data_IF_742576599717
#
_entry.id   IF_742576599717
#
_cell.length_a   1.000
_cell.length_b   1.000
_cell.length_c   1.000
_cell.angle_alpha   90.00
_cell.angle_beta   90.00
_cell.angle_gamma   90.00
#
_symmetry.space_group_name_H-M   'P 1'
#
loop_
_entity.id
_entity.type
_entity.pdbx_description
1 polymer ?
#
# COMPACT_ATOMS: atom_id res chain seq x y z
N UNK A 1 5.85 -1.23 0.30
CA UNK A 1 5.66 -0.12 -0.54
C UNK A 1 6.56 1.07 0.11
N UNK A 2 6.86 2.10 -1.02
CA UNK A 2 7.60 3.41 -0.75
C UNK A 2 6.63 4.77 -1.27
N UNK A 3 6.43 5.36 -0.42
CA UNK A 3 5.58 6.95 -0.55
C UNK A 3 6.21 8.05 -0.64
N UNK A 4 6.59 8.35 -1.47
CA UNK A 4 7.44 9.70 -1.68
C UNK A 4 6.14 10.93 -1.72
N UNK A 5 5.96 11.08 -0.53
CA UNK A 5 5.08 12.72 -0.28
C UNK A 5 5.77 13.64 0.08
N UNK A 6 6.99 13.66 0.05
CA UNK A 6 7.78 14.94 -0.11
C UNK A 6 8.27 15.63 -1.24
N UNK A 7 7.35 14.87 -2.03
CA UNK A 7 8.14 15.65 -3.50
C UNK A 7 6.69 16.62 -3.70
N UNK A 8 7.26 17.77 -4.68
CA UNK A 8 6.39 18.85 -5.11
C UNK A 8 5.24 18.59 -5.94
N UNK A 9 5.45 17.46 -6.91
CA UNK A 9 4.99 17.23 -8.48
C UNK A 9 4.79 15.85 -8.63
N UNK A 10 4.01 15.61 -8.97
CA UNK A 10 3.80 13.80 -9.47
C UNK A 10 5.12 13.50 -10.29
N UNK A 11 5.83 14.25 -10.77
CA UNK A 11 7.10 13.92 -11.91
C UNK A 11 8.53 13.50 -10.92
N UNK A 12 8.56 14.23 -10.15
CA UNK A 12 9.70 13.98 -8.61
C UNK A 12 9.07 12.87 -8.22
N UNK A 13 8.19 12.89 -8.01
CA UNK A 13 7.74 11.75 -6.89
C UNK A 13 8.33 10.55 -7.26
N UNK A 14 7.70 10.39 -8.74
CA UNK A 14 8.12 9.19 -9.97
C UNK A 14 9.77 9.28 -10.20
N UNK A 15 10.47 9.64 -10.08
CA UNK A 15 11.85 10.13 -10.29
C UNK A 15 12.10 9.47 -8.85
N UNK A 16 11.61 9.93 -7.65
CA UNK A 16 12.38 9.58 -6.59
C UNK A 16 11.62 8.20 -6.31
N UNK A 17 10.89 7.64 -6.57
CA UNK A 17 10.19 6.14 -6.87
C UNK A 17 11.19 5.20 -7.52
N UNK A 18 11.84 5.67 -8.75
CA UNK A 18 12.34 5.02 -9.93
C UNK A 18 13.38 4.91 -9.43
N UNK A 19 14.08 6.02 -8.92
CA UNK A 19 15.50 6.06 -8.13
C UNK A 19 15.88 4.72 -6.92
N UNK A 20 14.63 5.49 -5.78
CA UNK A 20 14.62 4.16 -4.76
C UNK A 20 14.51 2.66 -5.10
N UNK A 21 13.69 2.60 -6.03
CA UNK A 21 13.89 1.07 -6.83
C UNK A 21 14.85 0.54 -7.53
N UNK A 22 15.43 1.28 -8.35
CA UNK A 22 17.05 1.17 -8.60
C UNK A 22 18.11 0.72 -7.75
N UNK A 23 18.01 1.38 -6.44
CA UNK A 23 18.96 1.84 -5.49
C UNK A 23 18.39 0.03 -4.86
N UNK A 24 17.37 0.17 -4.43
CA UNK A 24 16.90 -1.35 -4.19
C UNK A 24 17.12 -2.62 -4.43
N UNK A 25 17.49 -2.20 -6.32
CA UNK A 25 17.81 -3.65 -6.73
C UNK A 25 19.38 -3.66 -6.53
N UNK A 26 20.33 -2.92 -6.45
CA UNK A 26 21.70 -3.16 -5.81
C UNK A 26 22.16 -3.68 -5.04
N UNK A 27 21.44 -2.88 -3.37
CA UNK A 27 21.35 -3.77 -2.03
C UNK A 27 20.63 -4.85 -2.39
N UNK A 28 19.92 -5.33 -2.73
CA UNK A 28 19.43 -6.70 -2.94
C UNK A 28 20.66 -7.94 -3.65
N UNK A 29 21.08 -7.21 -4.96
CA UNK A 29 22.26 -7.84 -5.83
C UNK A 29 23.51 -7.80 -4.87
N UNK A 30 24.09 -6.98 -4.16
CA UNK A 30 24.93 -7.16 -3.13
C UNK A 30 24.80 -8.07 -1.98
N UNK A 31 23.48 -8.25 -1.40
CA UNK A 31 23.47 -9.19 -0.25
C UNK A 31 22.88 -10.36 -0.76
N UNK A 32 22.09 -10.74 -1.61
CA UNK A 32 21.60 -11.79 -2.12
C UNK A 32 21.85 -12.62 -3.69
N UNK A 33 22.62 -11.55 -4.15
CA UNK A 33 23.02 -12.08 -5.71
C UNK A 33 22.04 -11.38 -6.92
N UNK A 34 22.33 -11.62 -8.05
CA UNK A 34 21.53 -11.20 -9.12
C UNK A 34 20.50 -11.79 -9.17
N UNK A 35 20.12 -12.92 -8.81
CA UNK A 35 19.37 -13.65 -8.40
C UNK A 35 17.69 -13.66 -7.40
N UNK A 36 18.44 -12.67 -6.54
CA UNK A 36 17.12 -12.27 -5.71
C UNK A 36 16.74 -10.90 -6.27
N UNK A 37 17.05 -10.47 -6.89
CA UNK A 37 16.14 -9.28 -8.20
C UNK A 37 15.14 -9.96 -9.11
N UNK A 38 15.06 -10.58 -9.12
CA UNK A 38 13.73 -11.33 -10.28
C UNK A 38 12.41 -10.43 -9.29
N UNK A 39 11.52 -10.39 -10.56
CA UNK A 39 10.41 -9.55 -10.00
C UNK A 39 8.94 -10.16 -10.10
N UNK A 40 8.30 -10.15 -9.00
CA UNK A 40 6.65 -10.52 -8.97
C UNK A 40 5.88 -10.13 -10.27
N UNK A 41 4.89 -10.48 -9.73
CA UNK A 41 3.88 -10.25 -10.74
C UNK A 41 3.79 -8.60 -10.64
N UNK A 42 3.68 -7.83 -9.87
CA UNK A 42 3.63 -6.21 -9.37
C UNK A 42 5.15 -5.70 -10.05
N UNK A 43 6.15 -6.09 -10.63
CA UNK A 43 6.94 -5.72 -10.79
C UNK A 43 8.10 -5.18 -9.13
N UNK A 44 7.57 -5.75 -7.85
CA UNK A 44 8.34 -5.56 -6.72
C UNK A 44 9.57 -6.95 -6.65
N UNK A 45 10.86 -6.77 -6.24
CA UNK A 45 11.34 -8.02 -5.77
C UNK A 45 11.15 -8.83 -4.59
N UNK A 46 11.70 -10.02 -4.99
CA UNK A 46 11.61 -11.28 -4.29
C UNK A 46 12.40 -11.94 -3.74
N UNK A 47 13.79 -11.42 -2.79
CA UNK A 47 14.60 -11.95 -1.76
C UNK A 47 13.82 -12.88 -1.35
N UNK A 48 15.00 -14.13 -1.02
CA UNK A 48 14.78 -14.98 0.35
C UNK A 48 14.60 -14.53 1.41
N UNK A 49 14.35 -13.50 1.81
CA UNK A 49 14.19 -13.35 3.08
C UNK A 49 14.00 -13.85 4.23
N UNK A 50 14.87 -13.64 5.19
CA UNK A 50 14.32 -14.65 6.68
C UNK A 50 13.15 -13.82 7.63
N UNK A 51 13.15 -12.43 7.07
CA UNK A 51 11.84 -11.89 8.47
C UNK A 51 11.58 -10.38 7.84
N UNK A 52 10.73 -10.21 8.28
CA UNK A 52 9.83 -8.89 7.29
C UNK A 52 10.56 -7.70 7.48
N UNK A 53 11.36 -7.50 8.81
CA UNK A 53 12.49 -7.04 9.31
C UNK A 53 13.46 -6.38 8.19
N UNK A 54 13.96 -7.87 7.80
CA UNK A 54 14.80 -8.01 6.90
C UNK A 54 14.66 -7.08 5.44
N UNK A 55 13.35 -7.14 5.06
CA UNK A 55 12.64 -6.51 4.02
C UNK A 55 12.75 -5.39 4.41
N UNK A 56 11.96 -4.57 5.51
CA UNK A 56 12.50 -3.46 5.71
C UNK A 56 13.69 -2.46 5.75
N UNK A 57 14.19 -2.99 6.39
CA UNK A 57 16.15 -3.14 6.34
C UNK A 57 16.64 -2.39 5.18
N UNK A 58 16.08 -3.21 3.66
CA UNK A 58 16.87 -3.36 2.60
C UNK A 58 16.31 -2.04 2.04
N UNK A 59 14.42 -1.80 2.43
CA UNK A 59 14.21 -0.77 1.35
C UNK A 59 14.63 0.52 2.28
N UNK A 60 14.98 0.25 3.31
CA UNK A 60 15.43 1.80 4.58
C UNK A 60 16.97 2.28 3.87
N UNK A 61 17.45 0.94 3.84
CA UNK A 61 18.81 1.00 3.32
C UNK A 61 18.91 2.10 1.97
N UNK A 62 18.37 1.67 0.90
CA UNK A 62 17.74 2.00 -0.25
C UNK A 62 17.63 3.39 -0.79
N UNK A 63 16.46 3.99 0.32
CA UNK A 63 15.93 5.49 0.82
C UNK A 63 17.25 5.88 0.82
N UNK A 64 18.30 5.03 2.01
CA UNK A 64 19.40 5.98 2.57
C UNK A 64 20.10 6.50 1.36
N UNK A 65 20.50 5.75 0.53
CA UNK A 65 21.15 5.54 -0.57
C UNK A 65 20.82 6.95 -1.68
N UNK A 66 19.75 6.85 -1.66
CA UNK A 66 19.44 8.10 -2.50
C UNK A 66 19.08 9.52 -2.07
N UNK A 67 19.36 9.95 -0.67
CA UNK A 67 19.40 11.29 0.15
C UNK A 67 17.71 11.33 0.58
N UNK A 68 16.65 10.28 0.54
CA UNK A 68 15.58 10.60 0.51
C UNK A 68 15.04 10.14 1.65
N UNK A 69 15.45 10.21 2.71
CA UNK A 69 15.32 9.64 3.62
C UNK A 69 14.37 10.68 4.52
N UNK A 70 13.35 11.89 4.52
CA UNK A 70 12.95 12.20 5.25
C UNK A 70 11.73 12.61 4.00
N UNK A 71 11.89 12.39 3.11
CA UNK A 71 11.04 12.88 1.68
C UNK A 71 9.69 11.52 1.79
N UNK A 72 10.37 10.25 1.88
CA UNK A 72 9.92 8.73 0.94
C UNK A 72 9.31 8.31 2.44
N UNK A 73 8.23 7.94 2.63
CA UNK A 73 7.51 6.88 3.75
C UNK A 73 7.65 5.41 3.30
N UNK A 74 7.14 4.66 4.42
CA UNK A 74 6.82 3.11 3.83
C UNK A 74 5.45 3.00 4.25
N UNK A 75 4.76 2.15 3.37
CA UNK A 75 3.45 1.65 3.43
C UNK A 75 3.54 0.13 3.68
N UNK A 76 3.06 -0.53 4.45
CA UNK A 76 2.92 -2.25 4.15
C UNK A 76 1.82 -2.75 3.70
N UNK A 77 1.11 -3.50 3.01
CA UNK A 77 0.23 -4.74 3.19
C UNK A 77 0.61 -6.08 3.79
N UNK A 78 -0.41 -6.05 4.57
CA UNK A 78 -0.05 -7.27 5.59
C UNK A 78 -0.75 -8.57 4.83
N UNK A 79 -1.62 -8.04 3.99
CA UNK A 79 -2.65 -9.59 3.96
C UNK A 79 -2.87 -10.35 5.20
N UNK A 80 -3.00 -9.83 6.43
CA UNK A 80 -3.13 -10.82 7.68
C UNK A 80 -4.42 -12.04 7.01
N UNK A 81 -5.29 -11.69 6.19
CA UNK A 81 -6.20 -13.11 5.83
C UNK A 81 -5.46 -14.62 5.36
N UNK A 82 -4.07 -14.41 4.40
CA UNK A 82 -3.57 -15.22 4.05
C UNK A 82 -3.40 -16.44 4.86
N UNK A 83 -2.90 -15.86 6.08
CA UNK A 83 -1.90 -16.69 7.60
C UNK A 83 -2.48 -16.63 8.61
N UNK A 84 -4.05 -16.31 8.69
CA UNK A 84 -4.44 -16.32 9.93
C UNK A 84 -5.41 -17.36 10.15
N UNK A 85 -5.67 -18.00 11.05
CA UNK A 85 -5.89 -19.96 11.44
C UNK A 85 -6.56 -20.29 12.36
N UNK A 86 -7.95 -19.63 12.48
CA UNK A 86 -8.92 -19.43 13.55
C UNK A 86 -8.46 -17.94 13.75
N UNK A 87 -8.39 -18.15 14.95
CA UNK A 87 -8.39 -16.59 15.81
C UNK A 87 -6.35 -15.98 15.89
N UNK A 88 -6.12 -16.75 15.50
CA UNK A 88 -4.28 -16.25 15.48
C UNK A 88 -3.33 -16.36 14.21
N UNK A 89 -2.65 -15.53 14.24
CA UNK A 89 -2.10 -15.51 13.14
C UNK A 89 -0.15 -16.33 12.74
N UNK A 90 0.05 -17.06 12.11
CA UNK A 90 0.96 -18.30 11.47
C UNK A 90 1.55 -16.86 10.76
N UNK A 91 3.03 -16.37 11.65
CA UNK A 91 3.70 -15.40 10.63
C UNK A 91 4.72 -16.30 10.24
N UNK A 92 5.24 -17.87 10.37
CA UNK A 92 5.93 -18.93 9.55
C UNK A 92 5.10 -20.04 8.52
N UNK A 93 3.92 -19.31 8.36
CA UNK A 93 2.88 -19.58 7.23
C UNK A 93 3.44 -20.68 6.05
N UNK A 94 4.61 -19.84 5.51
CA UNK A 94 5.30 -20.52 4.31
C UNK A 94 6.42 -20.78 4.67
N UNK A 95 6.75 -21.12 5.94
CA UNK A 95 7.98 -22.20 6.10
C UNK A 95 7.68 -23.53 5.84
N UNK A 96 9.17 -24.05 4.64
CA UNK A 96 8.70 -25.44 4.56
C UNK A 96 8.76 -26.87 5.62
N UNK A 97 9.46 -26.53 6.62
CA UNK A 97 9.35 -27.15 8.31
C UNK A 97 7.96 -26.11 9.11
N UNK A 98 6.92 -26.85 8.70
CA UNK A 98 6.16 -26.48 9.95
C UNK A 98 6.12 -27.00 11.44
N UNK A 99 6.93 -27.52 11.97
CA UNK A 99 7.72 -27.46 12.86
C UNK A 99 7.84 -26.41 13.67
N UNK A 100 7.68 -24.98 13.51
CA UNK A 100 7.84 -23.85 14.18
C UNK A 100 6.11 -23.30 13.52
N UNK A 101 5.22 -23.00 14.70
CA UNK A 101 4.25 -22.39 14.36
C UNK A 101 4.52 -20.89 15.05
N UNK A 102 4.68 -20.05 14.89
CA UNK A 102 4.82 -18.50 15.50
C UNK A 102 3.34 -18.01 15.32
N UNK A 103 2.57 -18.48 16.17
CA UNK A 103 0.99 -17.69 16.25
C UNK A 103 1.37 -16.49 17.18
N UNK A 104 0.60 -15.86 16.51
CA UNK A 104 0.55 -14.41 17.34
C UNK A 104 -1.29 -14.17 17.44
N UNK A 105 -1.27 -13.86 18.78
CA UNK A 105 -2.96 -12.94 19.17
C UNK A 105 -2.92 -11.90 18.21
N UNK A 106 -4.15 -10.95 18.13
CA UNK A 106 -4.56 -10.29 17.42
C UNK A 106 -3.62 -8.95 18.49
N UNK A 107 -3.50 -9.19 19.62
CA UNK A 107 -2.61 -8.05 21.18
C UNK A 107 -1.46 -8.17 20.37
N UNK A 108 -0.42 -9.47 20.20
CA UNK A 108 0.87 -9.68 19.66
C UNK A 108 0.94 -9.07 18.41
N UNK A 109 -0.36 -9.05 17.43
CA UNK A 109 -0.14 -8.24 16.42
C UNK A 109 0.13 -6.81 16.46
N UNK A 110 -0.69 -5.96 17.25
CA UNK A 110 -1.18 -4.54 17.38
C UNK A 110 0.58 -4.08 18.25
N UNK A 111 1.02 -5.05 18.80
CA UNK A 111 2.08 -5.24 19.59
C UNK A 111 3.33 -4.55 18.33
N UNK A 112 3.41 -5.67 17.32
CA UNK A 112 4.48 -5.71 16.19
C UNK A 112 4.28 -4.84 15.43
N UNK A 113 3.11 -4.24 15.26
CA UNK A 113 2.84 -2.78 14.42
C UNK A 113 3.50 -1.77 14.95
N UNK A 114 3.11 -1.34 16.34
CA UNK A 114 3.78 -0.35 17.45
C UNK A 114 4.84 -0.06 17.01
N UNK A 115 5.57 -1.41 17.34
CA UNK A 115 7.23 -1.41 17.36
C UNK A 115 7.73 -1.28 15.88
N UNK A 116 6.84 -1.74 15.01
CA UNK A 116 7.74 -1.49 13.85
C UNK A 116 7.15 0.30 13.22
N UNK A 117 6.12 0.60 13.17
CA UNK A 117 6.26 2.31 12.99
C UNK A 117 6.94 3.20 13.86
N UNK A 118 7.97 2.58 15.36
CA UNK A 118 8.48 3.50 15.74
C UNK A 118 9.62 3.20 14.96
N UNK A 119 10.34 2.46 14.80
CA UNK A 119 11.48 1.77 14.12
C UNK A 119 11.54 2.44 12.61
N UNK A 120 10.73 2.01 11.87
CA UNK A 120 10.26 2.94 10.21
C UNK A 120 9.55 3.75 10.04
N UNK A 121 9.82 4.60 8.84
CA UNK A 121 9.20 5.41 8.87
C UNK A 121 7.69 5.46 7.92
N UNK A 122 7.20 4.26 8.85
CA UNK A 122 5.37 3.42 7.90
C UNK A 122 4.24 4.21 8.70
N UNK A 123 3.72 4.51 7.30
CA UNK A 123 2.83 5.79 7.27
C UNK A 123 1.11 5.01 6.93
N UNK A 124 1.33 3.99 6.57
CA UNK A 124 0.06 3.12 6.06
C UNK A 124 0.17 1.49 6.16
N UNK A 125 -0.67 0.83 7.34
CA UNK A 125 -0.38 -0.39 7.12
C UNK A 125 -2.08 -0.75 6.38
N UNK A 126 -1.79 -1.92 5.24
CA UNK A 126 -3.31 -2.67 4.45
C UNK A 126 -3.49 -4.05 5.49
N UNK A 127 -4.53 -4.26 5.60
CA UNK A 127 -5.29 -5.38 5.98
C UNK A 127 -4.14 -6.15 7.05
N UNK A 128 -4.07 -5.12 7.92
CA UNK A 128 -3.42 -5.87 9.44
C UNK A 128 -3.79 -6.81 10.09
N UNK A 129 -5.31 -7.20 10.27
CA UNK A 129 -5.68 -8.45 10.53
C UNK A 129 -6.72 -8.91 9.82
N UNK A 130 -7.02 -10.65 9.64
CA UNK A 130 -7.72 -11.12 9.03
C UNK A 130 -9.21 -10.08 9.01
N UNK A 131 -9.65 -10.35 7.77
CA UNK A 131 -11.10 -9.77 7.26
C UNK A 131 -12.44 -9.60 7.80
N UNK A 132 -12.22 -10.58 9.30
CA UNK A 132 -13.52 -11.03 9.58
C UNK A 132 -12.79 -10.26 11.48
N UNK A 133 -11.83 -9.84 11.57
CA UNK A 133 -11.43 -9.86 12.95
C UNK A 133 -11.88 -8.17 13.28
N UNK A 134 -12.75 -8.00 12.89
CA UNK A 134 -13.18 -6.41 13.27
C UNK A 134 -12.72 -5.59 14.84
N UNK A 135 -13.07 -6.59 15.47
CA UNK A 135 -12.73 -5.97 17.05
C UNK A 135 -10.97 -5.35 16.74
N UNK A 136 -10.10 -6.41 16.36
CA UNK A 136 -8.41 -5.87 16.24
C UNK A 136 -8.22 -4.61 15.20
N UNK A 137 -9.04 -4.61 14.32
CA UNK A 137 -9.00 -3.48 13.29
C UNK A 137 -9.34 -2.09 14.11
N UNK A 138 -10.67 -2.46 14.57
CA UNK A 138 -11.18 -1.16 15.11
C UNK A 138 -9.76 -0.90 16.30
N UNK A 139 -9.65 -1.41 17.13
CA UNK A 139 -8.63 -0.72 17.94
C UNK A 139 -7.30 -0.37 17.43
N UNK A 140 -7.14 -0.98 16.82
CA UNK A 140 -5.81 -1.05 16.26
C UNK A 140 -5.93 0.66 15.33
N UNK A 141 -6.51 0.86 14.46
CA UNK A 141 -7.31 1.65 13.46
C UNK A 141 -7.22 3.16 14.53
N UNK A 142 -8.33 2.89 15.93
CA UNK A 142 -8.57 3.77 16.89
C UNK A 142 -7.28 4.43 17.15
N UNK A 143 -5.62 3.54 17.43
CA UNK A 143 -4.99 4.06 17.92
C UNK A 143 -4.37 5.26 16.99
N UNK A 144 -4.32 5.90 16.26
CA UNK A 144 -3.85 7.01 15.13
C UNK A 144 -2.80 6.70 14.70
N UNK A 145 -1.82 5.98 15.15
CA UNK A 145 -0.30 5.41 14.78
C UNK A 145 0.05 5.71 13.21
N UNK A 146 -1.12 5.09 12.54
CA UNK A 146 -0.89 5.13 10.53
C UNK A 146 -2.19 5.35 10.19
N UNK A 147 -2.35 5.47 8.85
CA UNK A 147 -3.18 5.17 7.93
C UNK A 147 -3.68 4.04 7.82
N UNK A 148 -4.72 3.25 8.02
CA UNK A 148 -5.42 1.64 8.37
C UNK A 148 -5.90 1.62 7.02
N UNK A 149 -5.86 0.66 6.18
CA UNK A 149 -6.14 1.05 4.71
C UNK A 149 -7.07 -0.79 4.80
N UNK A 150 -8.20 -0.77 4.34
CA UNK A 150 -8.96 -1.58 3.88
C UNK A 150 -9.30 -2.39 2.98
N UNK A 151 -8.84 -3.59 2.68
CA UNK A 151 -8.79 -4.07 1.30
C UNK A 151 -9.75 -5.21 1.29
N UNK A 152 -9.32 -6.56 1.86
CA UNK A 152 -10.09 -7.87 2.28
C UNK A 152 -11.30 -7.27 3.13
N UNK A 153 -10.64 -6.34 4.24
CA UNK A 153 -12.06 -6.27 5.17
C UNK A 153 -12.96 -5.49 4.36
N UNK A 154 -13.00 -4.65 3.65
CA UNK A 154 -13.77 -3.91 2.41
C UNK A 154 -14.49 -4.98 1.36
N UNK A 155 -13.75 -5.66 1.18
CA UNK A 155 -14.20 -5.96 -0.35
C UNK A 155 -14.74 -5.27 -1.40
N UNK A 156 -14.45 -3.82 -1.40
CA UNK A 156 -14.99 -2.75 -1.91
C UNK A 156 -16.26 -2.92 -1.81
N UNK A 157 -17.14 -3.35 -1.23
CA UNK A 157 -18.71 -3.67 -0.79
C UNK A 157 -19.04 -2.61 -0.14
N UNK A 158 -20.41 -2.05 -0.28
CA UNK A 158 -20.58 -1.10 -0.03
C UNK A 158 -20.91 -1.53 1.72
N UNK A 159 -22.11 -2.53 1.79
CA UNK A 159 -22.23 -2.86 3.25
C UNK A 159 -21.55 -2.72 4.21
N UNK A 160 -19.95 -3.57 3.68
CA UNK A 160 -19.05 -3.44 4.58
C UNK A 160 -18.20 -2.36 4.72
N UNK A 161 -18.58 -1.05 3.78
CA UNK A 161 -18.07 -0.11 4.06
C UNK A 161 -18.81 0.60 4.91
N UNK A 162 -19.96 0.70 4.82
CA UNK A 162 -20.92 1.30 5.68
C UNK A 162 -20.56 0.65 7.27
N UNK A 163 -20.75 -0.49 7.47
CA UNK A 163 -20.37 -1.15 8.95
C UNK A 163 -19.22 -0.65 9.30
N UNK A 164 -18.05 -0.55 8.21
CA UNK A 164 -16.32 0.05 8.74
C UNK A 164 -16.45 1.52 9.26
N UNK A 165 -17.30 2.41 8.53
CA UNK A 165 -18.08 3.78 8.88
C UNK A 165 -18.40 4.00 10.08
N UNK A 166 -19.43 3.10 10.05
CA UNK A 166 -20.28 3.06 11.70
C UNK A 166 -19.44 2.52 12.63
N UNK A 167 -18.43 1.86 12.71
CA UNK A 167 -17.92 1.14 14.05
C UNK A 167 -16.37 2.06 13.80
N UNK A 168 -15.92 2.63 12.64
CA UNK A 168 -14.77 3.26 13.08
C UNK A 168 -13.64 2.16 12.84
N UNK A 169 -13.62 1.55 11.90
CA UNK A 169 -13.27 -0.06 11.77
C UNK A 169 -11.62 0.48 10.64
N UNK A 170 -11.74 1.03 10.18
CA UNK A 170 -10.11 1.62 9.08
C UNK A 170 -10.54 3.08 9.26
N UNK A 171 -9.31 3.79 8.10
CA UNK A 171 -9.58 5.27 7.71
C UNK A 171 -9.27 5.22 6.77
N UNK A 172 -9.26 4.08 5.99
CA UNK A 172 -8.68 4.52 4.10
C UNK A 172 -9.29 3.08 3.38
N UNK A 173 -9.90 3.38 2.23
CA UNK A 173 -10.16 2.29 1.25
C UNK A 173 -9.39 1.92 0.32
N UNK A 174 -8.83 0.84 0.25
CA UNK A 174 -8.63 0.35 -1.05
C UNK A 174 -9.63 0.19 -2.44
N UNK A 175 -9.82 0.81 -3.25
CA UNK A 175 -10.55 0.76 -3.99
C UNK A 175 -10.52 0.08 -5.73
N UNK A 176 -10.52 -1.47 -5.68
CA UNK A 176 -10.46 -1.74 -6.76
C UNK A 176 -11.73 -1.87 -7.94
N UNK A 177 -11.81 -0.92 -8.85
CA UNK A 177 -13.21 -0.96 -10.00
C UNK A 177 -13.79 -1.90 -10.33
N UNK A 178 -13.16 -2.90 -10.31
CA UNK A 178 -13.48 -4.76 -10.98
C UNK A 178 -13.93 -5.29 -9.98
N UNK A 179 -13.89 -4.57 -8.53
CA UNK A 179 -14.82 -5.46 -7.38
C UNK A 179 -16.06 -5.11 -7.28
N UNK A 180 -16.50 -3.51 -8.14
CA UNK A 180 -17.84 -3.10 -8.14
C UNK A 180 -18.98 -3.41 -9.33
N UNK A 181 -17.95 -3.16 -10.47
CA UNK A 181 -18.09 -3.94 -11.72
C UNK A 181 -18.31 -2.60 -12.72
N UNK A 182 -19.01 -1.42 -11.95
CA UNK A 182 -19.35 -0.21 -12.94
C UNK A 182 -18.63 1.20 -12.26
N UNK A 183 -18.75 2.18 -13.60
CA UNK A 183 -18.14 3.53 -13.17
C UNK A 183 -18.90 4.37 -12.01
N UNK A 184 -20.73 3.96 -12.71
CA UNK A 184 -21.04 4.95 -11.03
C UNK A 184 -21.08 4.46 -9.77
N UNK A 185 -21.24 3.26 -9.66
CA UNK A 185 -20.98 2.50 -8.49
C UNK A 185 -19.82 2.82 -7.97
N UNK A 186 -18.94 2.84 -8.53
CA UNK A 186 -17.44 3.32 -8.02
C UNK A 186 -17.20 4.21 -7.94
N UNK A 187 -18.19 5.47 -8.49
CA UNK A 187 -17.79 6.72 -7.77
C UNK A 187 -18.46 7.16 -6.41
N UNK A 188 -19.71 6.38 -6.28
CA UNK A 188 -20.47 6.07 -5.06
C UNK A 188 -19.66 5.57 -3.98
N UNK A 189 -19.06 4.62 -4.01
CA UNK A 189 -18.30 4.25 -3.35
C UNK A 189 -16.99 5.31 -2.66
N UNK A 190 -16.69 5.74 -3.09
CA UNK A 190 -14.97 6.79 -3.05
C UNK A 190 -15.88 8.03 -2.39
N UNK A 191 -17.09 8.67 -3.00
CA UNK A 191 -17.51 9.47 -2.59
C UNK A 191 -18.24 9.22 -0.97
N UNK A 192 -19.03 7.79 -0.93
CA UNK A 192 -19.40 7.35 0.52
C UNK A 192 -17.74 7.28 1.62
N UNK A 193 -16.30 6.92 1.19
CA UNK A 193 -15.24 6.91 2.33
C UNK A 193 -15.12 8.51 2.06
N UNK A 194 -14.84 9.95 1.37
CA UNK A 194 -14.67 10.86 1.09
C UNK A 194 -15.26 11.77 2.09
N UNK A 195 -17.19 10.99 1.83
CA UNK A 195 -18.15 11.69 3.40
C UNK A 195 -17.59 11.40 4.92
N UNK A 196 -17.01 10.46 4.77
CA UNK A 196 -16.53 9.38 6.39
C UNK A 196 -15.15 10.38 6.46
N UNK A 197 -14.37 11.25 5.64
CA UNK A 197 -13.09 11.68 5.89
C UNK A 197 -11.93 10.90 6.05
N UNK A 198 -12.20 9.54 4.70
CA UNK A 198 -11.33 8.53 4.98
C UNK A 198 -10.41 8.77 3.48
N UNK A 199 -9.13 8.34 3.66
CA UNK A 199 -8.47 7.86 2.52
C UNK A 199 -9.00 7.04 2.08
N UNK A 200 -8.53 7.14 0.22
CA UNK A 200 -9.22 6.84 -1.12
C UNK A 200 -7.49 5.80 -1.79
N UNK A 201 -7.30 4.95 -1.79
CA UNK A 201 -5.98 4.47 -2.44
C UNK A 201 -7.21 3.88 -3.50
N UNK A 202 -6.56 4.13 -4.60
CA UNK A 202 -7.10 3.47 -6.16
C UNK A 202 -5.83 2.46 -6.26
N UNK A 203 -6.47 1.31 -6.12
CA UNK A 203 -5.48 0.25 -6.24
C UNK A 203 -5.58 -0.34 -8.03
N UNK A 204 -4.51 -1.01 -7.90
CA UNK A 204 -4.54 -1.87 -9.28
C UNK A 204 -4.82 -3.58 -9.50
N UNK A 205 -5.19 -4.34 -9.88
CA UNK A 205 -4.89 -5.84 -10.24
C UNK A 205 -3.79 -6.30 -9.96
N UNK A 206 -3.46 -7.97 -9.78
CA UNK A 206 -2.18 -8.22 -9.87
C UNK A 206 -1.98 -8.74 -11.42
N UNK A 207 -3.06 -9.45 -12.12
CA UNK A 207 -3.98 -9.15 -13.21
C UNK A 207 -4.03 -8.42 -14.19
N UNK A 208 -2.76 -7.37 -14.68
CA UNK A 208 -3.05 -5.68 -15.23
C UNK A 208 -3.23 -5.89 -16.66
N UNK A 209 -3.45 -4.58 -16.80
CA UNK A 209 -3.15 -4.62 -18.79
C UNK A 209 -2.83 -3.27 -18.96
N UNK A 210 -2.13 -3.42 -20.49
CA UNK A 210 -2.00 -1.61 -20.60
C UNK A 210 -2.77 -0.64 -20.94
N UNK A 211 -4.50 -0.97 -20.35
CA UNK A 211 -5.08 0.32 -20.00
C UNK A 211 -4.97 1.25 -18.39
N UNK A 212 -4.87 2.33 -19.28
CA UNK A 212 -4.43 3.35 -17.81
C UNK A 212 -5.43 4.06 -16.95
N UNK A 213 -6.69 3.28 -17.38
CA UNK A 213 -7.95 4.24 -17.12
C UNK A 213 -8.28 4.43 -14.90
N UNK A 214 -7.83 3.47 -14.42
CA UNK A 214 -7.36 3.61 -13.25
C UNK A 214 -6.31 5.36 -12.85
N UNK A 215 -5.58 5.52 -13.65
CA UNK A 215 -4.82 6.77 -13.69
C UNK A 215 -5.68 7.48 -13.53
N UNK A 216 -6.73 7.84 -14.81
CA UNK A 216 -7.33 9.40 -15.38
C UNK A 216 -8.45 9.14 -13.88
N UNK A 217 -9.27 8.14 -13.37
CA UNK A 217 -10.26 7.75 -12.46
C UNK A 217 -9.45 8.10 -10.75
N UNK A 218 -7.91 7.92 -10.93
CA UNK A 218 -7.65 8.58 -9.10
C UNK A 218 -7.78 10.32 -9.65
N UNK A 219 -7.54 10.91 -10.36
CA UNK A 219 -7.17 12.45 -10.54
C UNK A 219 -8.46 12.86 -10.91
N UNK A 220 -9.48 12.29 -11.43
CA UNK A 220 -11.23 12.47 -11.56
C UNK A 220 -11.95 12.24 -10.11
N UNK A 221 -11.11 11.52 -9.36
CA UNK A 221 -11.87 11.64 -8.07
C UNK A 221 -11.11 11.93 -7.58
N UNK A 222 -9.98 12.86 -7.40
CA UNK A 222 -9.19 13.20 -6.68
C UNK A 222 -8.69 12.68 -5.16
N UNK A 223 -8.29 11.08 -5.70
CA UNK A 223 -7.94 10.18 -4.62
C UNK A 223 -6.64 10.69 -3.83
N UNK A 224 -6.43 11.09 -4.53
CA UNK A 224 -4.54 11.36 -3.76
C UNK A 224 -3.63 10.80 -3.88
N UNK A 225 -4.33 9.25 -3.54
CA UNK A 225 -3.19 7.71 -3.79
C UNK A 225 -4.24 7.03 -4.35
N UNK A 226 -2.86 6.45 -4.92
CA UNK A 226 -2.62 5.16 -6.07
C UNK A 226 -1.67 4.26 -5.92
N UNK A 227 -2.57 3.00 -6.00
CA UNK A 227 -1.12 1.80 -6.20
C UNK A 227 -1.17 1.29 -7.17
N UNK A 228 -0.87 1.29 -7.99
CA UNK A 228 -0.39 0.86 -9.66
C UNK A 228 0.96 -0.07 -9.70
N UNK A 229 1.56 -0.47 -8.90
CA UNK A 229 2.79 -1.29 -8.97
C UNK A 229 4.35 -0.92 -8.75
N UNK A 230 5.09 -1.45 -9.12
CA UNK A 230 6.73 -0.72 -8.72
C UNK A 230 6.79 -0.06 -10.55
N UNK A 231 7.93 0.77 -10.24
CA UNK A 231 8.23 1.29 -12.04
C UNK A 231 8.85 0.38 -12.41
N UNK A 232 8.45 -0.52 -12.93
CA UNK A 232 8.76 -1.51 -13.87
C UNK A 232 7.23 -2.11 -14.60
N UNK A 233 7.57 -3.16 -15.33
CA UNK A 233 6.62 -3.65 -16.88
C UNK A 233 5.74 -2.92 -16.88
N UNK A 234 5.28 -2.92 -18.16
CA UNK A 234 4.68 -1.81 -18.75
C UNK A 234 3.01 -1.85 -18.49
N UNK A 235 2.63 -2.41 -17.95
CA UNK A 235 1.10 -3.07 -17.58
C UNK A 235 0.73 -1.82 -16.17
N UNK A 236 2.01 -1.84 -15.59
CA UNK A 236 2.42 -0.50 -14.27
C UNK A 236 2.51 0.77 -14.72
N UNK A 237 3.50 0.77 -15.34
CA UNK A 237 4.18 1.96 -16.36
C UNK A 237 3.40 2.95 -17.03
N UNK A 238 2.11 2.25 -17.42
CA UNK A 238 1.31 2.33 -18.47
C UNK A 238 0.07 3.77 -17.59
N UNK A 239 0.01 3.36 -16.30
CA UNK A 239 -0.76 3.71 -15.26
C UNK A 239 0.04 5.79 -14.67
N UNK A 240 1.16 5.24 -14.92
CA UNK A 240 2.37 5.88 -13.82
C UNK A 240 2.60 6.93 -15.00
N UNK A 241 2.92 6.55 -16.26
CA UNK A 241 2.82 7.59 -17.43
C UNK A 241 1.85 8.12 -17.95
N UNK A 242 0.32 7.80 -17.86
CA UNK A 242 -0.83 8.16 -18.11
C UNK A 242 -0.44 9.95 -17.20
N UNK A 243 -0.21 9.48 -15.76
CA UNK A 243 -0.12 10.39 -14.26
C UNK A 243 0.92 11.86 -14.65
N UNK A 244 1.82 11.15 -15.44
CA UNK A 244 2.69 12.41 -16.25
C UNK A 244 1.76 13.21 -16.83
N UNK A 245 1.65 12.32 -18.46
CA UNK A 245 0.90 13.37 -19.04
C UNK A 245 -0.46 13.95 -18.14
N UNK A 246 -1.20 13.27 -17.66
CA UNK A 246 -2.21 14.36 -16.66
C UNK A 246 -1.86 15.47 -16.25
N UNK A 247 -0.42 15.66 -15.70
CA UNK A 247 -0.02 16.58 -14.80
C UNK A 247 0.68 17.99 -15.41
N UNK A 248 1.33 17.32 -17.00
CA UNK A 248 1.90 18.41 -17.80
C UNK A 248 0.47 19.01 -18.15
N UNK A 249 -1.05 18.27 -18.66
CA UNK A 249 -2.14 19.05 -19.52
C UNK A 249 -2.41 19.66 -18.65
N UNK A 250 -2.81 19.52 -16.93
CA UNK A 250 -3.53 20.71 -15.89
C UNK A 250 -2.44 21.19 -15.53
N UNK A 251 -0.74 21.48 -15.90
CA UNK A 251 -0.49 22.35 -15.10
C UNK A 251 -0.01 22.62 -14.12
N UNK A 252 -0.35 23.85 -13.97
CA UNK A 252 -0.43 24.93 -12.34
C UNK A 252 -2.33 24.69 -11.94
N UNK A 253 -2.97 24.51 -12.76
CA UNK A 253 -4.20 23.91 -12.20
C UNK A 253 -4.18 22.38 -11.25
N UNK A 254 -3.43 21.67 -11.06
CA UNK A 254 -3.18 20.79 -10.08
C UNK A 254 -2.43 20.94 -8.88
N UNK A 255 -2.47 20.25 -7.89
CA UNK A 255 -1.63 20.48 -6.98
C UNK A 255 -1.00 18.61 -6.55
N UNK A 256 -0.37 18.70 -6.55
CA UNK A 256 0.76 16.64 -5.78
C UNK A 256 0.06 17.17 -4.72
N UNK A 257 -0.86 15.74 -4.16
CA UNK A 257 -0.99 15.72 -3.02
C UNK A 257 -0.51 15.94 -1.79
N UNK A 258 0.97 14.95 -1.73
CA UNK A 258 2.24 15.47 -0.89
C UNK A 258 2.53 15.02 0.56
N UNK A 259 1.98 15.97 1.18
CA UNK A 259 2.02 15.74 2.68
C UNK A 259 0.74 15.59 3.12
N UNK A 260 -0.67 15.89 2.76
CA UNK A 260 -1.93 15.75 2.87
C UNK A 260 -2.81 14.64 1.88
N UNK A 261 -1.59 13.65 1.68
CA UNK A 261 -2.14 12.49 0.79
C UNK A 261 -3.35 11.27 1.25
N UNK A 262 -3.71 11.83 2.73
CA UNK A 262 -4.90 11.43 3.59
C UNK A 262 -5.98 11.85 3.26
N UNK A 263 -6.43 13.24 2.91
CA UNK A 263 -7.63 14.20 3.11
C UNK A 263 -7.48 14.59 1.80
N UNK A 264 -6.64 14.40 0.63
CA UNK A 264 -6.71 15.14 -0.74
C UNK A 264 -8.38 14.68 -1.38
#
# INVERSE_FOLDING_TARGET
MILPIGAKKFEESMQMGSETYHHLKVVITEKYGAHGCNVGEDGGFAPNISSFREGLDLVKEAISRTGYNERIKIAIDVSATDFCIGTKYDLDYRSPHKSGQNFKSGEDMIAMYKELCAEYPITSIEDPFDKEDWEHVKYFSGLGICQVVGDDLLMSNPKRIEKAIRESACNALLFKVNQIGTVTEAIEVVKMAKDAHWGVVIGQRSGETEDSFIADLSVGLAAGQIKAGAPCRGERLAKYNQLLRIEEEIGDQAVYAGEDWRQS
#
